data_IF_352362154794
#
_entry.id   IF_352362154794
#
_cell.length_a   1.000
_cell.length_b   1.000
_cell.length_c   1.000
_cell.angle_alpha   90.00
_cell.angle_beta   90.00
_cell.angle_gamma   90.00
#
_symmetry.space_group_name_H-M   'P 1'
#
loop_
_entity.id
_entity.type
_entity.pdbx_description
1 polymer ?
#
# COMPACT_ATOMS: atom_id res chain seq x y z
N UNK A 1 -1.70 10.92 7.53
CA UNK A 1 -2.61 10.92 6.62
C UNK A 1 -4.08 11.46 6.52
N UNK A 2 -4.54 11.32 7.88
CA UNK A 2 -6.45 11.53 8.21
C UNK A 2 -6.28 13.29 8.10
N UNK A 3 -5.51 14.17 8.79
CA UNK A 3 -5.33 14.98 8.51
C UNK A 3 -5.40 16.03 7.04
N UNK A 4 -4.85 15.49 6.24
CA UNK A 4 -4.45 15.68 4.75
C UNK A 4 -5.76 15.32 3.99
N UNK A 5 -6.61 14.90 4.08
CA UNK A 5 -7.85 14.76 3.85
C UNK A 5 -9.29 15.70 4.25
N UNK A 6 -9.88 16.06 2.97
CA UNK A 6 -11.20 17.08 3.27
C UNK A 6 -12.48 16.47 4.17
N UNK A 7 -13.37 17.15 4.82
CA UNK A 7 -13.84 16.64 5.78
C UNK A 7 -14.84 15.43 5.46
N UNK A 8 -15.22 15.17 4.29
CA UNK A 8 -15.71 13.83 3.96
C UNK A 8 -15.05 12.75 3.40
N UNK A 9 -13.21 13.21 3.25
CA UNK A 9 -12.35 11.80 3.23
C UNK A 9 -12.86 10.87 4.35
N UNK A 10 -12.07 9.50 3.90
CA UNK A 10 -12.11 8.35 4.37
C UNK A 10 -10.69 7.40 4.20
N UNK A 11 -10.66 6.77 5.05
CA UNK A 11 -9.39 6.21 5.12
C UNK A 11 -9.83 5.00 5.92
N UNK A 12 -10.07 3.59 4.96
CA UNK A 12 -9.55 2.17 5.66
C UNK A 12 -7.64 1.69 5.89
N UNK A 13 -7.89 1.34 6.90
CA UNK A 13 -6.59 1.06 7.08
C UNK A 13 -6.61 -0.57 7.61
N UNK A 14 -5.90 -1.19 7.15
CA UNK A 14 -5.96 -2.45 7.26
C UNK A 14 -4.83 -3.07 8.15
N UNK A 15 -4.75 -4.04 9.24
CA UNK A 15 -3.68 -4.75 10.28
C UNK A 15 -3.93 -6.34 10.43
N UNK A 16 -2.82 -7.09 10.11
CA UNK A 16 -3.38 -8.27 10.29
C UNK A 16 -3.45 -8.57 12.09
N UNK A 17 -2.95 -7.68 13.15
CA UNK A 17 -3.31 -7.85 14.38
C UNK A 17 -4.09 -6.59 15.19
N UNK A 18 -4.66 -6.49 16.09
CA UNK A 18 -5.38 -5.94 17.02
C UNK A 18 -4.19 -4.87 18.12
N UNK A 19 -3.17 -6.10 18.31
CA UNK A 19 -2.17 -5.26 18.99
C UNK A 19 -2.07 -3.79 19.67
N UNK A 20 -2.22 -3.28 18.49
CA UNK A 20 -1.45 -1.77 18.58
C UNK A 20 -2.48 -0.80 18.29
N UNK A 21 -3.91 -1.05 17.72
CA UNK A 21 -5.34 -0.64 17.57
C UNK A 21 -5.98 0.06 18.35
N UNK A 22 -5.55 -0.12 19.98
CA UNK A 22 -5.81 0.80 20.84
C UNK A 22 -5.45 1.86 21.34
N UNK A 23 -4.11 1.85 21.01
CA UNK A 23 -3.27 3.04 20.82
C UNK A 23 -3.46 4.07 19.80
N UNK A 24 -4.16 3.46 18.73
CA UNK A 24 -3.73 4.20 17.34
C UNK A 24 -5.23 4.89 17.43
N UNK A 25 -6.22 4.28 18.48
CA UNK A 25 -7.75 4.63 18.73
C UNK A 25 -7.50 5.90 19.34
N UNK A 26 -6.40 5.94 20.53
CA UNK A 26 -6.74 6.71 21.53
C UNK A 26 -6.06 8.15 20.31
N UNK A 27 -5.11 8.37 19.57
CA UNK A 27 -4.34 9.22 19.24
C UNK A 27 -5.52 9.42 18.04
N UNK A 28 -6.17 8.80 17.61
CA UNK A 28 -6.56 9.14 16.45
C UNK A 28 -8.04 10.25 16.72
N UNK A 29 -8.64 9.95 18.32
CA UNK A 29 -9.61 10.38 19.11
C UNK A 29 -9.19 12.07 20.00
N UNK A 30 -7.55 11.68 20.34
CA UNK A 30 -6.98 13.20 20.55
C UNK A 30 -6.92 14.19 19.71
N UNK A 31 -6.45 13.57 18.19
CA UNK A 31 -6.28 14.25 16.66
C UNK A 31 -7.89 14.64 16.10
N UNK A 32 -9.32 14.39 16.37
CA UNK A 32 -10.44 14.87 16.06
C UNK A 32 -10.67 13.96 14.73
N UNK A 33 -9.88 12.49 14.25
CA UNK A 33 -10.03 12.09 13.03
C UNK A 33 -10.53 10.98 13.34
N UNK A 34 -10.73 10.36 14.21
CA UNK A 34 -11.65 8.93 14.00
C UNK A 34 -12.58 8.80 12.98
N UNK A 35 -13.55 9.78 12.98
CA UNK A 35 -14.76 9.76 12.26
C UNK A 35 -14.60 9.03 10.54
N UNK A 36 -13.02 9.99 10.38
CA UNK A 36 -12.60 9.31 8.90
C UNK A 36 -12.27 7.81 8.74
N UNK A 37 -11.55 7.30 9.95
CA UNK A 37 -10.61 6.11 10.11
C UNK A 37 -11.75 4.94 10.24
N UNK A 38 -11.53 3.99 9.16
CA UNK A 38 -12.08 2.91 9.53
C UNK A 38 -10.98 1.30 9.58
N UNK A 39 -10.95 0.84 10.70
CA UNK A 39 -10.25 0.04 11.03
C UNK A 39 -10.86 -1.55 10.88
N UNK A 40 -9.97 -2.42 10.21
CA UNK A 40 -10.15 -3.70 9.72
C UNK A 40 -8.75 -4.83 9.81
N UNK A 41 -9.37 -5.66 10.68
CA UNK A 41 -8.53 -6.93 11.30
C UNK A 41 -8.68 -7.68 9.82
N UNK A 42 -7.52 -8.17 9.63
CA UNK A 42 -7.71 -9.36 8.78
C UNK A 42 -6.26 -9.85 7.98
N UNK A 43 -5.93 -10.76 7.04
CA UNK A 43 -4.91 -10.91 6.35
C UNK A 43 -5.24 -9.76 5.24
N UNK A 44 -3.80 -8.90 4.35
CA UNK A 44 -4.41 -7.56 3.93
C UNK A 44 -4.92 -8.10 2.24
N UNK A 45 -4.74 -9.33 1.97
CA UNK A 45 -5.44 -9.55 0.62
C UNK A 45 -6.42 -10.27 0.82
N UNK A 46 -6.87 -10.84 1.81
CA UNK A 46 -8.17 -11.28 2.11
C UNK A 46 -9.23 -9.92 2.24
N UNK A 47 -8.76 -9.38 2.47
CA UNK A 47 -9.22 -7.95 2.80
C UNK A 47 -9.51 -6.64 1.63
N UNK A 48 -8.46 -6.89 0.75
CA UNK A 48 -8.47 -6.50 -0.52
C UNK A 48 -9.20 -7.01 -0.67
N UNK A 49 -9.92 -8.49 -1.31
CA UNK A 49 -10.73 -9.28 -2.17
C UNK A 49 -11.77 -9.29 -1.26
N UNK A 50 -12.46 -9.12 -0.83
CA UNK A 50 -13.42 -8.91 0.00
C UNK A 50 -14.01 -7.02 -0.48
N UNK A 51 -13.09 -6.08 -0.05
CA UNK A 51 -13.25 -4.77 -0.65
C UNK A 51 -13.52 -4.85 -2.02
N UNK A 52 -13.06 -5.40 -3.23
CA UNK A 52 -13.17 -5.74 -4.26
C UNK A 52 -14.42 -6.04 -4.57
N UNK A 53 -15.08 -7.45 -3.86
CA UNK A 53 -16.09 -8.15 -4.02
C UNK A 53 -17.45 -6.93 -3.61
N UNK A 54 -17.63 -6.04 -3.26
CA UNK A 54 -18.04 -5.42 -2.62
C UNK A 54 -18.11 -4.02 -3.44
N UNK A 55 -17.59 -4.01 -4.62
CA UNK A 55 -17.06 -2.93 -5.48
C UNK A 55 -16.49 -1.52 -4.40
N UNK A 56 -15.90 -1.81 -3.81
CA UNK A 56 -14.89 -0.74 -3.57
C UNK A 56 -14.15 0.03 -4.03
N UNK A 57 -13.90 1.26 -4.21
CA UNK A 57 -12.94 2.11 -4.76
C UNK A 57 -12.27 3.24 -4.32
N UNK A 58 -10.62 3.55 -4.17
CA UNK A 58 -10.06 3.77 -3.53
C UNK A 58 -9.44 5.48 -4.51
N UNK A 59 -9.63 6.57 -3.90
CA UNK A 59 -8.43 7.38 -4.85
C UNK A 59 -6.72 7.26 -4.99
N UNK A 60 -6.57 6.85 -3.78
CA UNK A 60 -4.88 6.30 -3.18
C UNK A 60 -5.14 4.67 -2.15
N UNK A 61 -4.07 4.11 -3.00
CA UNK A 61 -3.61 3.32 -1.98
C UNK A 61 -2.19 3.08 -1.33
N UNK A 62 -1.92 2.68 -0.72
CA UNK A 62 -0.81 2.92 0.46
C UNK A 62 -0.14 1.79 0.61
N UNK A 63 1.00 0.81 0.66
CA UNK A 63 0.92 -0.16 0.70
C UNK A 63 2.45 -0.40 1.30
N UNK A 64 1.99 -0.56 3.14
CA UNK A 64 3.56 -0.46 3.96
C UNK A 64 2.78 -2.22 4.41
N UNK A 65 3.51 -3.39 3.79
CA UNK A 65 3.16 -4.48 4.27
C UNK A 65 4.14 -5.78 4.62
N UNK A 66 3.89 -7.13 4.70
CA UNK A 66 4.79 -8.30 4.67
C UNK A 66 5.37 -8.06 2.37
N UNK A 67 6.75 -8.43 2.96
CA UNK A 67 7.04 -7.66 1.64
C UNK A 67 6.56 -9.19 0.56
N UNK A 68 6.41 -10.58 1.04
CA UNK A 68 6.45 -11.27 0.32
C UNK A 68 5.21 -11.33 -0.58
N UNK A 69 4.21 -10.54 -0.09
CA UNK A 69 2.74 -10.45 -0.56
C UNK A 69 2.93 -9.15 -1.34
N UNK A 70 3.50 -8.30 -1.87
CA UNK A 70 3.56 -7.19 -2.48
C UNK A 70 2.96 -7.28 -3.82
N UNK A 71 3.59 -8.55 -4.53
CA UNK A 71 3.37 -8.43 -5.87
C UNK A 71 1.44 -9.09 -5.90
N UNK A 72 1.09 -9.44 -4.86
CA UNK A 72 -0.57 -9.75 -4.93
C UNK A 72 -1.38 -8.57 -4.28
N UNK A 73 -0.82 -7.74 -3.43
CA UNK A 73 -1.49 -6.19 -3.18
C UNK A 73 -1.41 -5.47 -4.20
N UNK A 74 -0.51 -5.36 -5.12
CA UNK A 74 -0.04 -4.75 -6.34
C UNK A 74 -1.70 -4.81 -7.18
N UNK A 75 -1.59 -6.61 -7.44
CA UNK A 75 -2.40 -6.68 -8.38
C UNK A 75 -3.73 -6.35 -7.81
N UNK A 76 -4.46 -6.73 -6.64
CA UNK A 76 -5.41 -6.46 -5.70
C UNK A 76 -5.69 -4.58 -6.04
N UNK A 77 -4.60 -4.00 -5.61
CA UNK A 77 -4.95 -2.28 -5.64
C UNK A 77 -5.11 -2.17 -7.17
N UNK A 78 -4.65 -2.26 -8.20
CA UNK A 78 -5.39 -2.05 -9.73
C UNK A 78 -7.05 -2.28 -9.33
N UNK A 79 -7.10 -3.57 -9.22
CA UNK A 79 -8.65 -3.59 -9.17
C UNK A 79 -9.79 -2.54 -7.84
N UNK A 80 -8.71 -2.30 -7.35
CA UNK A 80 -9.42 -1.19 -6.13
C UNK A 80 -9.24 0.13 -6.57
N UNK A 81 -8.51 0.78 -7.74
CA UNK A 81 -8.17 2.27 -8.04
C UNK A 81 -9.02 2.33 -9.14
N UNK A 82 -9.73 3.63 -9.77
CA UNK A 82 -10.11 4.03 -10.45
C UNK A 82 -8.87 4.28 -11.19
N UNK A 83 -8.90 4.80 -12.99
CA UNK A 83 -8.25 5.38 -13.86
C UNK A 83 -8.05 6.64 -13.12
N UNK A 84 -6.49 6.85 -13.30
CA UNK A 84 -6.04 7.72 -12.92
C UNK A 84 -5.88 7.66 -11.05
N UNK A 85 -6.10 6.82 -10.71
CA UNK A 85 -5.94 6.67 -8.93
C UNK A 85 -4.18 6.00 -8.72
N UNK A 86 -4.52 6.18 -7.64
CA UNK A 86 -2.60 5.98 -7.05
C UNK A 86 -2.17 5.09 -6.26
N UNK A 87 -1.33 4.29 -6.42
CA UNK A 87 -0.88 3.28 -5.13
C UNK A 87 1.01 3.75 -4.99
N UNK A 88 0.94 3.41 -4.09
CA UNK A 88 2.15 3.78 -3.08
C UNK A 88 2.36 2.81 -2.65
N UNK A 89 3.84 1.99 -3.13
CA UNK A 89 4.91 1.18 -2.54
C UNK A 89 5.70 1.71 -2.00
N UNK A 90 5.86 1.35 -0.33
CA UNK A 90 7.29 1.63 0.05
C UNK A 90 8.44 0.45 0.04
N UNK A 91 9.42 0.78 0.59
CA UNK A 91 10.79 0.05 1.13
C UNK A 91 10.62 -0.44 -0.34
N UNK A 92 10.69 -0.06 -1.89
CA UNK A 92 10.99 -0.45 -3.01
C UNK A 92 12.46 -0.40 -3.30
N UNK A 93 13.78 -0.16 -2.75
CA UNK A 93 15.50 -0.20 -2.66
C UNK A 93 16.11 -0.79 -1.52
N UNK A 94 14.59 -1.32 -0.29
CA UNK A 94 15.09 -2.58 0.35
C UNK A 94 16.90 -2.06 0.82
N UNK A 95 16.93 -1.42 1.12
CA UNK A 95 18.28 -0.73 2.24
C UNK A 95 19.05 -0.94 0.48
N UNK A 96 18.97 -1.09 -0.67
CA UNK A 96 19.86 -0.60 -1.27
C UNK A 96 20.02 -2.34 -2.27
N UNK A 97 19.53 -3.48 -1.11
CA UNK A 97 19.72 -5.09 -1.58
C UNK A 97 19.20 -5.00 -2.98
N UNK A 98 18.32 -4.43 -3.23
CA UNK A 98 17.44 -4.99 -4.84
C UNK A 98 19.01 -4.50 -5.90
N UNK A 99 19.33 -3.81 -5.70
CA UNK A 99 20.91 -3.45 -6.65
C UNK A 99 22.39 -4.22 -6.35
N UNK A 100 21.66 -5.31 -5.08
CA UNK A 100 23.23 -6.38 -5.20
C UNK A 100 22.99 -7.63 -5.36
N UNK A 101 23.23 -8.07 -6.80
CA UNK A 101 23.16 -9.28 -7.12
C UNK A 101 23.59 -10.79 -5.73
N UNK A 102 24.02 -9.60 -5.11
CA UNK A 102 24.67 -11.20 -3.87
C UNK A 102 23.67 -11.03 -3.03
N UNK A 103 22.51 -10.65 -3.11
CA UNK A 103 21.03 -10.47 -1.99
C UNK A 103 20.34 -10.84 -3.12
N UNK A 104 20.03 -12.42 -2.17
CA UNK A 104 19.20 -13.48 -2.87
C UNK A 104 18.12 -14.17 -2.16
N UNK A 105 18.00 -13.70 -0.83
CA UNK A 105 16.85 -13.97 0.34
C UNK A 105 15.39 -13.64 -0.46
N UNK A 106 14.76 -14.29 -0.03
CA UNK A 106 13.25 -13.89 -0.88
C UNK A 106 12.35 -12.65 -0.88
N UNK A 107 12.75 -12.02 0.54
CA UNK A 107 11.89 -10.27 0.11
C UNK A 107 12.59 -9.63 -0.37
N UNK A 108 14.42 -9.32 -1.18
CA UNK A 108 14.92 -8.44 -1.71
C UNK A 108 14.35 -9.67 -3.15
N UNK A 109 14.34 -10.67 -3.63
CA UNK A 109 13.86 -11.47 -4.81
C UNK A 109 12.32 -10.64 -5.15
N UNK A 110 11.53 -10.64 -4.13
CA UNK A 110 10.23 -10.39 -4.40
C UNK A 110 10.37 -8.98 -5.12
N UNK A 111 10.82 -8.10 -3.82
CA UNK A 111 10.93 -6.74 -4.31
C UNK A 111 11.66 -6.23 -5.75
N UNK A 112 12.83 -7.28 -5.69
CA UNK A 112 12.97 -6.81 -7.12
C UNK A 112 12.42 -6.97 -8.55
N UNK A 113 11.91 -7.92 -8.25
CA UNK A 113 10.69 -9.18 -9.56
C UNK A 113 9.79 -7.63 -9.15
N UNK A 114 8.93 -7.26 -8.62
CA UNK A 114 8.36 -6.50 -8.58
C UNK A 114 8.41 -5.35 -8.88
N UNK A 115 9.86 -4.39 -8.91
CA UNK A 115 9.97 -3.34 -9.38
C UNK A 115 10.17 -3.04 -11.10
N UNK A 116 10.92 -4.78 -11.54
CA UNK A 116 11.40 -5.02 -12.87
C UNK A 116 9.57 -5.21 -13.47
N UNK A 117 8.41 -5.80 -12.89
CA UNK A 117 7.28 -5.97 -13.27
C UNK A 117 6.62 -4.78 -13.47
N UNK A 118 6.30 -3.81 -12.56
CA UNK A 118 5.79 -2.10 -12.77
C UNK A 118 6.50 -1.18 -13.59
N UNK A 119 7.58 -1.59 -13.83
CA UNK A 119 8.28 -0.93 -15.18
C UNK A 119 8.08 -1.50 -16.37
N UNK A 120 7.43 -2.32 -16.09
CA UNK A 120 7.00 -3.31 -18.09
C UNK A 120 5.78 -3.35 -18.09
N UNK A 121 4.97 -2.80 -16.89
CA UNK A 121 3.29 -2.82 -16.98
C UNK A 121 2.46 -1.79 -17.85
N UNK A 122 2.34 -1.84 -18.47
CA UNK A 122 2.00 -1.03 -19.63
C UNK A 122 0.30 -0.25 -19.11
N UNK A 123 -0.03 -1.02 -18.06
CA UNK A 123 -1.59 -0.52 -17.06
C UNK A 123 -1.82 0.85 -16.64
N UNK A 124 -0.39 0.78 -16.42
CA UNK A 124 0.36 2.06 -15.38
C UNK A 124 1.37 3.18 -15.95
N UNK A 125 1.83 4.05 -14.97
CA UNK A 125 2.75 5.15 -15.42
C UNK A 125 3.38 4.93 -13.64
N UNK A 126 4.81 5.02 -13.82
CA UNK A 126 5.30 5.01 -12.28
C UNK A 126 6.29 6.14 -12.43
N UNK A 127 6.77 5.80 -10.89
CA UNK A 127 8.42 6.99 -10.82
C UNK A 127 8.30 6.11 -9.11
N UNK A 128 9.66 5.96 -9.38
CA UNK A 128 10.61 5.20 -8.02
C UNK A 128 11.37 6.55 -7.90
N UNK A 129 11.05 7.09 -6.37
CA UNK A 129 11.74 7.93 -5.43
C UNK A 129 12.39 7.34 -4.22
N UNK A 130 13.58 8.18 -4.73
CA UNK A 130 14.93 7.61 -3.44
C UNK A 130 14.71 8.19 -2.57
N UNK A 131 13.57 8.33 -2.01
CA UNK A 131 13.04 8.69 -0.69
C UNK A 131 12.90 7.86 0.19
N UNK A 132 13.80 7.92 1.58
CA UNK A 132 13.89 6.81 2.89
C UNK A 132 14.27 5.96 2.09
N UNK A 133 13.87 4.39 2.26
CA UNK A 133 14.21 3.25 1.83
C UNK A 133 13.17 3.27 0.15
N UNK A 134 12.52 4.05 -0.49
CA UNK A 134 12.18 3.80 -1.63
C UNK A 134 11.01 4.10 -1.69
N UNK A 135 10.17 4.91 -2.45
CA UNK A 135 8.86 4.94 -2.78
C UNK A 135 8.61 4.43 -4.20
N UNK A 136 7.33 3.77 -4.42
CA UNK A 136 6.99 3.65 -5.81
C UNK A 136 5.77 4.36 -6.01
N UNK A 137 5.57 5.55 -6.68
CA UNK A 137 4.48 5.92 -7.25
C UNK A 137 3.96 5.41 -8.40
N UNK A 138 2.60 4.76 -8.08
CA UNK A 138 2.03 4.04 -9.58
C UNK A 138 0.82 4.80 -9.64
N UNK A 139 -0.01 5.29 -11.11
CA UNK A 139 -0.50 5.78 -11.41
C UNK A 139 -1.27 4.95 -12.39
N UNK A 140 -2.58 4.27 -11.95
CA UNK A 140 -3.48 3.77 -13.33
C UNK A 140 -3.64 4.05 -14.18
N UNK A 141 -3.42 3.86 -15.59
CA UNK A 141 -3.91 4.45 -16.77
C UNK A 141 -5.32 4.47 -17.31
#
# INVERSE_FOLDING_TARGET
MARGLPSDGRIVTVDNSDEFLPLAQKYWDEDGQTSKIESIIGTGTDVMQSLIDRQHTFDLIFIDADKNNYPNYYELSLSLVPSNGIIIIDNMLWHGDVADTKKTDSQTNTIRDLNLKINQDDRVDFSLLPLSDGLSFVRKK
#
